data_IF_988019464716
#
_entry.id   IF_988019464716
#
_cell.length_a   1.000
_cell.length_b   1.000
_cell.length_c   1.000
_cell.angle_alpha   90.00
_cell.angle_beta   90.00
_cell.angle_gamma   90.00
#
_symmetry.space_group_name_H-M   'P 1'
#
loop_
_entity.id
_entity.type
_entity.pdbx_description
1 polymer ?
#
# COMPACT_ATOMS: atom_id res chain seq x y z
N UNK A 1 4.19 21.77 10.12
CA UNK A 1 3.01 21.02 9.94
C UNK A 1 3.33 20.24 8.80
N UNK A 2 2.89 18.83 8.34
CA UNK A 2 3.46 18.32 6.91
C UNK A 2 2.21 18.95 5.82
N UNK A 3 2.09 19.24 4.67
CA UNK A 3 1.89 19.54 3.79
C UNK A 3 0.81 18.28 3.26
N UNK A 4 -0.19 18.92 2.74
CA UNK A 4 -1.24 17.63 2.12
C UNK A 4 -0.82 17.65 0.31
N UNK A 5 -0.40 17.01 0.03
CA UNK A 5 -0.10 16.80 -1.76
C UNK A 5 -1.63 17.06 -2.28
N UNK A 6 -1.99 17.86 -3.61
CA UNK A 6 -3.38 17.25 -4.15
C UNK A 6 -3.23 15.95 -5.13
N UNK A 7 -3.97 15.15 -5.58
CA UNK A 7 -3.92 14.03 -6.39
C UNK A 7 -5.59 14.02 -7.10
N UNK A 8 -5.44 14.04 -8.58
CA UNK A 8 -7.01 14.09 -8.86
C UNK A 8 -7.67 12.74 -9.25
N UNK A 9 -8.12 12.32 -8.55
CA UNK A 9 -9.06 10.59 -8.59
C UNK A 9 -10.45 10.61 -9.49
N UNK A 10 -10.33 10.23 -10.59
CA UNK A 10 -11.71 9.72 -11.89
C UNK A 10 -12.05 8.60 -11.04
N UNK A 11 -13.34 8.15 -10.93
CA UNK A 11 -14.08 7.04 -10.89
C UNK A 11 -14.11 5.86 -12.44
N UNK A 12 -13.66 5.34 -12.93
CA UNK A 12 -14.04 4.68 -13.99
C UNK A 12 -14.89 3.48 -14.03
N UNK A 13 -15.21 2.34 -12.64
CA UNK A 13 -16.02 1.43 -12.67
C UNK A 13 -17.12 1.47 -10.84
N UNK A 14 -17.72 1.40 -10.99
CA UNK A 14 -18.41 0.79 -9.78
C UNK A 14 -17.72 0.38 -8.18
N UNK A 15 -16.43 -0.18 -8.78
CA UNK A 15 -15.96 -1.09 -7.68
C UNK A 15 -14.74 0.51 -7.53
N UNK A 16 -14.21 1.05 -8.74
CA UNK A 16 -14.18 2.56 -8.07
C UNK A 16 -14.56 3.29 -7.06
N UNK A 17 -15.96 3.62 -7.36
CA UNK A 17 -16.74 4.29 -6.46
C UNK A 17 -16.68 3.73 -4.98
N UNK A 18 -17.04 2.66 -5.10
CA UNK A 18 -17.28 1.91 -3.62
C UNK A 18 -15.57 2.38 -2.62
N UNK A 19 -13.88 2.41 -3.64
CA UNK A 19 -12.99 2.33 -3.17
C UNK A 19 -13.19 4.06 -2.85
N UNK A 20 -12.96 5.00 -3.47
CA UNK A 20 -13.36 6.33 -3.02
C UNK A 20 -14.05 6.30 -2.27
N UNK A 21 -15.00 5.89 -2.08
CA UNK A 21 -16.23 6.47 -0.67
C UNK A 21 -15.57 5.95 0.51
N UNK A 22 -15.22 4.44 0.35
CA UNK A 22 -14.36 3.59 1.67
C UNK A 22 -13.58 4.64 2.09
N UNK A 23 -12.65 5.32 1.16
CA UNK A 23 -11.35 5.70 1.42
C UNK A 23 -11.73 7.35 2.04
N UNK A 24 -12.58 7.81 1.87
CA UNK A 24 -13.46 8.76 2.53
C UNK A 24 -14.14 8.61 3.89
N UNK A 25 -14.86 7.48 3.76
CA UNK A 25 -14.81 6.97 5.39
C UNK A 25 -14.08 6.87 5.83
N UNK A 26 -12.76 6.20 5.67
CA UNK A 26 -11.94 6.23 6.52
C UNK A 26 -10.85 7.19 6.84
N UNK A 27 -11.20 8.37 6.07
CA UNK A 27 -10.32 9.66 6.46
C UNK A 27 -11.13 10.15 7.47
N UNK A 28 -12.28 10.02 7.64
CA UNK A 28 -13.46 11.00 8.31
C UNK A 28 -12.93 9.98 10.09
N UNK A 29 -12.35 9.09 10.35
CA UNK A 29 -11.99 8.14 11.27
C UNK A 29 -10.47 8.67 11.75
N UNK A 30 -9.85 9.23 11.22
CA UNK A 30 -8.16 9.64 11.30
C UNK A 30 -7.97 10.18 12.69
N UNK A 31 -9.08 11.07 13.44
CA UNK A 31 -8.05 11.56 14.52
C UNK A 31 -7.73 11.19 15.52
N UNK A 32 -6.32 11.43 16.23
CA UNK A 32 -5.86 10.36 16.81
C UNK A 32 -5.15 8.98 16.34
N UNK A 33 -5.55 8.41 15.50
CA UNK A 33 -5.17 7.01 15.36
C UNK A 33 -3.96 6.68 14.26
N UNK A 34 -3.29 7.68 14.03
CA UNK A 34 -1.95 6.77 13.38
C UNK A 34 -2.18 6.46 12.36
N UNK A 35 -3.20 5.91 11.72
CA UNK A 35 -3.04 4.90 10.63
C UNK A 35 -2.35 5.55 9.61
N UNK A 36 -1.95 4.14 8.40
CA UNK A 36 -1.65 4.61 6.97
C UNK A 36 -2.57 3.40 6.53
N UNK A 37 -2.91 4.41 5.16
CA UNK A 37 -3.25 3.89 3.97
C UNK A 37 -2.31 3.03 3.18
N UNK A 38 -2.56 1.29 3.26
CA UNK A 38 -1.91 0.80 2.53
C UNK A 38 -2.73 0.12 1.39
N UNK A 39 -1.59 -1.23 1.02
CA UNK A 39 -2.57 -2.01 0.01
C UNK A 39 -2.46 -1.61 -1.53
N UNK A 40 -3.68 -2.14 -1.98
CA UNK A 40 -4.12 -1.39 -3.79
C UNK A 40 -4.41 0.36 -3.27
N UNK A 41 -4.81 0.79 -2.80
CA UNK A 41 -5.33 2.35 -2.77
C UNK A 41 -4.15 3.12 -2.67
N UNK A 42 -2.84 2.71 -1.54
CA UNK A 42 -1.60 3.47 -1.59
C UNK A 42 -0.94 3.49 -3.08
N UNK A 43 -0.95 2.24 -3.59
CA UNK A 43 -0.56 2.62 -5.18
C UNK A 43 -1.01 3.52 -5.73
N UNK A 44 -2.34 3.32 -6.22
CA UNK A 44 -3.20 4.35 -7.11
C UNK A 44 -2.71 5.59 -6.49
N UNK A 45 -2.99 5.93 -4.78
CA UNK A 45 -2.29 7.09 -4.65
C UNK A 45 -0.80 7.38 -4.93
N UNK A 46 -0.22 6.83 -4.77
CA UNK A 46 1.44 7.21 -5.30
C UNK A 46 1.44 7.72 -6.63
N UNK A 47 0.91 6.80 -7.27
CA UNK A 47 1.14 6.64 -8.91
C UNK A 47 0.42 7.92 -9.57
N UNK A 48 -0.94 8.39 -8.47
CA UNK A 48 -1.55 10.19 -8.68
C UNK A 48 -0.81 11.13 -8.55
N UNK A 49 0.43 11.04 -7.36
CA UNK A 49 1.22 12.03 -7.13
C UNK A 49 2.58 11.94 -8.10
N UNK A 50 3.02 10.94 -8.20
CA UNK A 50 4.04 10.74 -9.04
C UNK A 50 3.90 9.70 -10.30
N UNK A 51 2.83 10.87 -11.33
CA UNK A 51 2.75 9.85 -12.80
C UNK A 51 3.93 9.25 -13.66
N UNK A 52 3.52 7.99 -13.89
CA UNK A 52 4.52 7.26 -14.65
C UNK A 52 3.94 6.93 -16.48
N UNK A 53 4.81 6.40 -16.81
CA UNK A 53 3.90 5.67 -18.32
C UNK A 53 3.23 4.12 -17.69
N UNK A 54 3.39 3.88 -16.64
CA UNK A 54 2.84 2.58 -16.54
C UNK A 54 0.96 3.10 -15.95
N UNK A 55 0.26 2.69 -16.40
CA UNK A 55 -0.79 2.18 -16.00
C UNK A 55 -1.19 2.34 -14.56
N UNK A 56 -1.69 2.74 -13.60
CA UNK A 56 -2.36 1.88 -12.18
C UNK A 56 -3.42 1.28 -12.50
N UNK A 57 -3.28 0.26 -11.99
CA UNK A 57 -4.78 -0.82 -11.79
C UNK A 57 -5.67 -0.40 -10.76
N UNK A 58 -6.25 -0.18 -11.30
CA UNK A 58 -7.80 0.02 -10.15
C UNK A 58 -7.95 -1.22 -8.60
N UNK A 59 -8.54 -0.44 -7.80
CA UNK A 59 -8.54 -1.62 -6.64
C UNK A 59 -10.16 -1.12 -5.79
N UNK A 60 -10.58 -1.79 -5.11
CA UNK A 60 -12.08 -1.63 -4.24
C UNK A 60 -11.33 -1.92 -2.56
N UNK A 61 -10.70 -2.74 -2.49
CA UNK A 61 -9.90 -3.09 -1.32
C UNK A 61 -9.53 -1.72 -0.37
N UNK A 62 -9.79 -1.99 0.45
CA UNK A 62 -9.01 -0.68 1.38
C UNK A 62 -8.56 -1.65 2.51
N UNK A 63 -6.95 -1.27 2.39
CA UNK A 63 -6.12 -1.61 3.58
C UNK A 63 -5.65 -0.63 4.32
N UNK A 64 -5.81 -0.53 5.99
CA UNK A 64 -5.85 0.34 6.62
C UNK A 64 -4.61 0.11 7.31
N UNK A 65 -3.54 0.03 7.87
CA UNK A 65 -2.16 -0.24 8.78
C UNK A 65 -2.47 0.73 9.78
N UNK A 66 -2.46 -0.17 11.00
CA UNK A 66 -2.84 0.32 12.54
C UNK A 66 -1.38 -0.16 13.20
N UNK A 67 -1.01 1.29 14.20
CA UNK A 67 -0.18 0.62 15.00
C UNK A 67 -0.38 -0.48 15.95
N UNK A 68 1.28 -1.19 16.53
CA UNK A 68 0.80 -2.34 17.50
C UNK A 68 0.77 -1.25 18.62
N UNK A 69 0.12 -1.64 20.27
CA UNK A 69 0.20 -0.71 21.12
C UNK A 69 -0.87 0.32 21.61
N UNK A 70 -1.54 0.54 20.63
CA UNK A 70 -2.75 1.81 21.45
C UNK A 70 -3.66 0.66 21.08
N UNK A 71 -4.34 -0.03 22.22
CA UNK A 71 -5.18 -0.32 22.58
C UNK A 71 -6.54 0.80 21.93
N UNK A 72 -6.44 1.77 22.50
CA UNK A 72 -7.08 2.89 22.27
C UNK A 72 -7.51 3.10 20.67
N UNK A 73 -6.53 3.12 19.66
CA UNK A 73 -6.12 3.37 18.66
C UNK A 73 -7.08 2.49 17.40
N UNK A 74 -6.81 1.06 17.93
CA UNK A 74 -7.68 0.19 17.42
C UNK A 74 -9.32 0.39 18.01
N UNK A 75 -9.38 0.54 18.65
CA UNK A 75 -10.61 0.74 19.31
C UNK A 75 -11.68 2.34 18.96
N UNK A 76 -10.82 3.57 19.10
CA UNK A 76 -11.05 4.62 18.17
C UNK A 76 -11.02 3.97 16.69
N UNK A 77 -10.41 3.53 15.69
CA UNK A 77 -10.97 2.94 14.59
C UNK A 77 -11.90 1.82 14.25
N UNK A 78 -11.91 1.11 15.68
CA UNK A 78 -12.96 0.28 15.59
C UNK A 78 -14.37 1.18 15.68
N UNK A 79 -14.01 2.13 16.60
CA UNK A 79 -15.37 2.83 17.29
C UNK A 79 -16.41 3.53 15.94
N UNK A 80 -14.98 4.23 15.66
CA UNK A 80 -15.16 4.81 14.07
C UNK A 80 -15.85 4.33 13.41
N UNK A 81 -15.24 3.36 12.81
CA UNK A 81 -16.20 2.09 11.78
C UNK A 81 -17.40 1.57 12.05
N UNK A 82 -17.55 1.52 13.42
CA UNK A 82 -19.16 0.96 13.79
C UNK A 82 -19.84 2.41 13.42
N UNK A 83 -19.75 2.70 14.42
CA UNK A 83 -20.68 4.66 14.15
C UNK A 83 -20.72 4.48 12.57
N UNK A 84 -19.85 5.13 11.83
CA UNK A 84 -20.04 4.88 10.33
C UNK A 84 -20.92 3.60 9.29
N UNK A 85 -21.27 2.49 10.74
CA UNK A 85 -22.36 1.79 9.67
C UNK A 85 -21.68 0.46 9.43
N UNK A 86 -20.17 0.36 9.53
CA UNK A 86 -19.52 -0.88 9.39
C UNK A 86 -19.87 -1.75 9.91
N UNK A 87 -20.11 -2.98 9.48
CA UNK A 87 -20.35 -4.28 10.48
C UNK A 87 -18.72 -5.40 10.63
N UNK A 88 -18.06 -5.31 11.61
CA UNK A 88 -17.29 -6.15 12.19
C UNK A 88 -17.85 -7.50 11.65
N UNK A 89 -16.60 -8.01 10.76
CA UNK A 89 -17.35 -9.62 10.20
C UNK A 89 -16.12 -10.54 10.59
N UNK A 90 -15.26 -10.97 9.72
CA UNK A 90 -14.36 -12.01 10.53
C UNK A 90 -13.05 -11.59 10.40
N UNK A 91 -12.28 -11.59 11.56
CA UNK A 91 -10.93 -11.29 11.66
C UNK A 91 -10.71 -9.78 11.75
N UNK A 92 -9.65 -8.85 10.45
CA UNK A 92 -9.93 -7.90 10.40
C UNK A 92 -10.31 -7.08 9.42
N UNK A 93 -11.92 -7.64 8.87
CA UNK A 93 -12.57 -6.75 7.75
C UNK A 93 -13.70 -6.36 8.68
N UNK A 94 -14.01 -5.08 7.87
CA UNK A 94 -15.18 -4.80 8.29
C UNK A 94 -16.22 -4.09 6.99
N UNK A 95 -16.85 -4.21 7.01
CA UNK A 95 -17.84 -4.33 5.63
C UNK A 95 -18.79 -3.47 5.62
N UNK A 96 -19.88 -2.62 5.12
CA UNK A 96 -20.30 -1.40 4.84
C UNK A 96 -21.32 -1.77 3.55
N UNK A 97 -22.95 -1.98 3.81
CA UNK A 97 -23.53 -2.38 2.46
C UNK A 97 -23.85 -0.82 2.07
N UNK A 98 -23.96 -1.05 0.78
CA UNK A 98 -23.86 0.73 -0.40
C UNK A 98 -24.67 0.51 -1.79
N UNK A 99 -25.29 1.36 -1.83
CA UNK A 99 -26.82 1.21 -2.80
C UNK A 99 -25.58 0.58 -4.50
N UNK A 100 -24.35 0.52 -4.85
CA UNK A 100 -23.50 0.10 -5.49
C UNK A 100 -22.72 -0.98 -5.03
N UNK A 101 -22.54 -2.19 -4.10
CA UNK A 101 -22.23 -2.64 -3.81
C UNK A 101 -21.75 -3.23 -2.50
N UNK A 102 -20.86 -3.95 -1.80
CA UNK A 102 -20.18 -3.46 -0.30
C UNK A 102 -18.94 -3.02 -0.23
N UNK A 103 -19.14 -1.97 0.61
CA UNK A 103 -17.53 -1.39 0.80
C UNK A 103 -16.53 -2.29 1.85
N UNK A 104 -15.13 -2.55 1.73
CA UNK A 104 -14.74 -3.59 2.22
C UNK A 104 -13.57 -2.68 2.87
N UNK A 105 -13.49 -2.29 4.21
CA UNK A 105 -12.09 -2.16 4.51
C UNK A 105 -11.50 -3.19 5.98
N UNK A 106 -9.86 -3.85 5.46
CA UNK A 106 -9.20 -4.72 6.31
C UNK A 106 -8.26 -4.11 6.94
N UNK A 107 -8.00 -3.73 8.33
CA UNK A 107 -7.01 -3.48 9.42
C UNK A 107 -5.83 -4.24 9.40
N UNK A 108 -4.97 -3.76 9.69
CA UNK A 108 -3.66 -4.78 9.26
C UNK A 108 -2.60 -4.06 10.07
N UNK A 109 -1.56 -4.51 11.04
CA UNK A 109 -0.98 -4.44 11.75
C UNK A 109 1.19 -4.78 11.29
N UNK A 110 1.82 -3.88 12.03
CA UNK A 110 3.54 -4.61 11.74
C UNK A 110 3.30 -5.98 12.26
N UNK A 111 4.35 -6.51 11.88
CA UNK A 111 4.51 -8.48 12.04
C UNK A 111 5.71 -7.96 13.10
N UNK A 112 6.10 -8.81 14.36
CA UNK A 112 7.25 -9.25 14.98
C UNK A 112 8.12 -9.75 14.64
N UNK A 113 7.52 -11.03 14.13
CA UNK A 113 8.13 -12.41 13.23
C UNK A 113 8.78 -12.25 12.09
N UNK A 114 8.31 -11.48 11.40
CA UNK A 114 8.72 -10.68 9.81
C UNK A 114 7.71 -11.91 9.60
N UNK A 115 6.84 -12.37 9.63
CA UNK A 115 6.36 -13.59 8.51
C UNK A 115 4.14 -12.76 8.69
N UNK A 116 3.34 -12.80 7.94
CA UNK A 116 2.19 -12.61 7.62
C UNK A 116 1.73 -13.76 9.28
N UNK A 117 0.41 -12.91 9.75
CA UNK A 117 0.45 -14.19 11.01
C UNK A 117 -0.53 -13.35 11.60
N UNK A 118 -1.70 -13.56 11.73
CA UNK A 118 -3.44 -13.21 12.47
C UNK A 118 -2.68 -13.08 14.08
N UNK A 119 -2.68 -12.34 14.51
CA UNK A 119 -2.74 -11.54 16.33
C UNK A 119 -3.82 -10.19 16.55
N UNK A 120 -3.99 -10.72 17.84
CA UNK A 120 -5.40 -9.88 18.81
C UNK A 120 -4.84 -8.58 19.04
N UNK A 121 -5.81 -7.58 18.31
CA UNK A 121 -5.72 -6.61 18.69
C UNK A 121 -7.35 -6.01 19.19
N UNK A 122 -7.15 -5.33 20.64
CA UNK A 122 -8.46 -5.01 21.43
C UNK A 122 -9.60 -6.27 21.51
N UNK A 123 -8.80 -7.27 21.63
CA UNK A 123 -10.28 -8.94 21.22
C UNK A 123 -10.27 -9.27 20.11
N UNK A 124 -10.04 -8.55 18.47
CA UNK A 124 -9.91 -8.68 17.26
C UNK A 124 -9.30 -9.64 16.59
N UNK A 125 -9.43 -10.36 15.91
CA UNK A 125 -8.28 -10.84 15.19
C UNK A 125 -7.76 -10.10 13.98
N UNK A 126 -6.27 -9.62 14.19
CA UNK A 126 -5.56 -8.35 13.05
C UNK A 126 -4.66 -9.22 12.50
N UNK A 127 -4.49 -9.16 11.15
CA UNK A 127 -3.32 -9.92 10.38
C UNK A 127 -1.77 -8.75 10.54
N UNK A 128 -1.21 -9.55 10.62
CA UNK A 128 0.15 -8.78 10.86
C UNK A 128 0.91 -8.90 9.85
N UNK A 129 1.78 -7.79 9.01
CA UNK A 129 2.52 -7.89 7.78
C UNK A 129 3.60 -7.23 7.87
N UNK A 130 4.32 -8.08 7.33
CA UNK A 130 6.13 -7.65 7.58
C UNK A 130 6.01 -6.26 6.82
N UNK A 131 7.22 -5.05 7.29
CA UNK A 131 7.12 -4.17 6.76
C UNK A 131 6.34 -2.91 6.98
N UNK A 132 5.26 -3.19 7.58
CA UNK A 132 4.32 -2.28 7.96
C UNK A 132 4.82 -1.79 8.88
N UNK A 133 5.79 -2.39 10.79
CA UNK A 133 6.72 -1.48 11.08
C UNK A 133 7.21 0.28 10.75
N UNK A 134 7.87 -0.55 9.01
CA UNK A 134 8.52 1.00 8.63
C UNK A 134 8.17 1.91 8.04
N UNK A 135 6.71 1.52 7.65
CA UNK A 135 5.38 2.55 7.33
C UNK A 135 4.63 2.57 8.09
N UNK A 136 5.19 2.77 9.20
CA UNK A 136 4.17 3.24 10.56
C UNK A 136 5.16 3.88 11.23
N UNK A 137 6.29 3.84 12.04
CA UNK A 137 7.76 4.40 12.23
C UNK A 137 8.02 6.21 11.24
N UNK A 138 7.60 6.21 9.66
CA UNK A 138 8.36 6.81 8.89
C UNK A 138 6.91 8.05 9.45
N UNK A 139 7.13 8.97 8.48
CA UNK A 139 5.89 10.80 8.35
C UNK A 139 5.65 9.83 7.17
N UNK A 140 3.73 10.23 7.41
CA UNK A 140 3.27 10.19 6.07
C UNK A 140 3.38 11.04 5.36
N UNK A 141 3.27 10.47 3.84
CA UNK A 141 2.75 11.91 2.76
C UNK A 141 0.98 11.64 3.07
N UNK A 142 1.13 12.96 3.53
CA UNK A 142 -0.44 13.13 3.06
C UNK A 142 -1.06 13.77 1.99
N UNK A 143 -1.63 12.99 1.83
CA UNK A 143 -2.36 13.20 0.04
C UNK A 143 -3.99 13.86 0.44
N UNK A 144 -4.31 14.91 -0.10
CA UNK A 144 -5.46 14.95 -0.66
C UNK A 144 -6.30 14.67 -1.86
N UNK A 145 -7.21 14.34 -1.96
CA UNK A 145 -8.16 13.69 -2.80
C UNK A 145 -9.16 14.61 -3.37
N UNK A 146 -8.80 14.92 -4.69
CA UNK A 146 -9.63 15.21 -5.24
C UNK A 146 -10.47 14.35 -6.20
N UNK A 147 -11.78 13.59 -5.78
CA UNK A 147 -12.53 12.37 -6.03
C UNK A 147 -13.57 12.57 -7.04
N UNK A 148 -14.21 12.52 -7.93
CA UNK A 148 -14.81 12.05 -9.03
C UNK A 148 -15.03 10.61 -9.13
N UNK A 149 -16.86 10.48 -8.34
CA UNK A 149 -17.80 9.43 -9.15
C UNK A 149 -18.23 9.29 -10.19
N UNK A 150 -18.67 7.84 -10.77
CA UNK A 150 -19.42 7.79 -11.72
C UNK A 150 -20.61 8.65 -12.38
N UNK A 151 -21.08 8.90 -11.01
CA UNK A 151 -22.46 10.15 -11.05
C UNK A 151 -22.02 11.26 -11.12
N UNK A 152 -21.16 11.60 -11.25
CA UNK A 152 -20.75 13.16 -11.40
C UNK A 152 -20.32 13.91 -10.21
N UNK A 153 -20.99 12.94 -8.73
CA UNK A 153 -20.23 13.36 -7.46
C UNK A 153 -18.93 13.75 -7.08
N UNK A 154 -18.55 14.61 -6.53
CA UNK A 154 -17.03 14.92 -6.12
C UNK A 154 -17.12 14.68 -4.79
N UNK A 155 -16.04 14.15 -4.44
CA UNK A 155 -15.45 14.09 -3.04
C UNK A 155 -14.44 14.35 -2.47
N UNK A 156 -14.13 15.31 -1.31
CA UNK A 156 -12.27 15.47 -0.68
C UNK A 156 -12.56 14.87 0.52
N UNK A 157 -11.12 14.59 0.26
CA UNK A 157 -10.49 13.69 1.68
C UNK A 157 -8.87 13.79 1.79
N UNK A 158 -8.90 13.76 3.30
CA UNK A 158 -7.11 13.84 3.21
C UNK A 158 -7.08 12.23 3.84
N UNK A 159 -5.72 11.55 3.31
CA UNK A 159 -5.24 10.28 3.48
C UNK A 159 -4.08 10.07 3.69
N UNK A 160 -3.50 9.93 5.03
CA UNK A 160 -1.69 9.39 5.01
C UNK A 160 -1.80 7.76 4.27
N UNK A 161 -0.83 7.87 3.28
CA UNK A 161 0.06 6.61 2.88
C UNK A 161 1.63 6.94 3.54
N UNK A 162 1.86 5.66 3.22
CA UNK A 162 3.88 5.67 3.66
C UNK A 162 4.93 6.50 2.12
N UNK A 163 5.71 6.25 2.48
CA UNK A 163 6.56 6.59 0.98
C UNK A 163 6.52 5.45 0.34
N UNK A 164 6.68 6.05 -1.35
CA UNK A 164 7.09 5.37 -2.39
C UNK A 164 8.06 3.82 -2.00
N UNK A 165 9.12 4.00 -1.01
CA UNK A 165 10.18 3.06 -0.35
C UNK A 165 9.39 2.46 -0.04
N UNK A 166 8.42 2.67 1.57
CA UNK A 166 7.84 2.00 2.02
C UNK A 166 6.84 1.03 1.71
N UNK A 167 6.28 1.49 0.70
CA UNK A 167 5.40 0.65 -0.47
C UNK A 167 5.80 -0.21 -0.84
N UNK A 168 6.94 -0.30 -1.62
CA UNK A 168 7.77 -1.31 -2.47
C UNK A 168 8.28 -2.26 -1.31
N UNK A 169 9.01 -1.98 -0.27
CA UNK A 169 9.31 -2.67 0.93
C UNK A 169 8.19 -3.62 1.12
N UNK A 170 6.67 -3.16 1.59
CA UNK A 170 5.36 -4.40 1.47
C UNK A 170 5.38 -4.96 0.71
N UNK A 171 4.91 -4.43 -0.49
CA UNK A 171 4.58 -4.85 -1.75
C UNK A 171 5.74 -6.02 -1.81
N UNK A 172 7.04 -5.84 -1.76
CA UNK A 172 7.29 -7.19 -1.69
C UNK A 172 7.73 -8.48 -0.97
N UNK A 173 6.93 -8.06 0.64
CA UNK A 173 6.90 -8.55 1.11
C UNK A 173 5.48 -9.52 0.89
N UNK A 174 4.17 -8.98 0.77
CA UNK A 174 3.32 -8.98 0.30
C UNK A 174 3.58 -10.21 -1.01
N UNK A 175 3.88 -10.08 -2.27
CA UNK A 175 4.52 -11.08 -3.12
C UNK A 175 5.21 -12.12 -2.61
N UNK A 176 6.21 -12.11 -1.68
CA UNK A 176 6.44 -12.90 -1.05
C UNK A 176 5.90 -14.08 -0.72
N UNK A 177 4.56 -13.88 -0.32
CA UNK A 177 4.07 -14.98 0.76
C UNK A 177 2.45 -14.97 -0.26
N UNK A 178 2.33 -14.91 -1.37
CA UNK A 178 1.40 -14.74 -1.98
C UNK A 178 1.76 -15.41 -3.46
N UNK A 179 2.66 -15.15 -4.14
CA UNK A 179 3.65 -15.56 -5.20
C UNK A 179 2.48 -14.85 -6.39
N UNK A 180 1.71 -13.09 -6.10
CA UNK A 180 0.58 -13.06 -6.90
C UNK A 180 1.09 -12.28 -8.02
N UNK A 181 0.47 -12.22 -9.31
CA UNK A 181 0.38 -11.14 -10.27
C UNK A 181 0.31 -9.56 -10.39
N UNK A 182 -0.79 -9.43 -8.96
CA UNK A 182 -1.12 -8.34 -8.49
C UNK A 182 -0.23 -7.48 -8.09
N UNK A 183 0.57 -8.08 -7.07
CA UNK A 183 1.88 -7.88 -6.16
C UNK A 183 2.91 -7.10 -7.34
N UNK A 184 3.44 -8.47 -8.00
CA UNK A 184 3.99 -8.22 -9.58
C UNK A 184 4.21 -6.30 -9.87
N UNK A 185 2.36 -6.60 -10.26
CA UNK A 185 2.07 -5.05 -11.05
C UNK A 185 2.30 -3.64 -10.52
N UNK A 186 1.96 -4.09 -8.94
CA UNK A 186 2.18 -3.17 -7.99
C UNK A 186 3.72 -2.77 -7.86
N UNK A 187 4.43 -3.69 -7.63
CA UNK A 187 5.84 -3.39 -7.42
C UNK A 187 6.35 -2.97 -8.66
N UNK A 188 6.05 -3.34 -10.08
CA UNK A 188 6.34 -2.44 -10.82
C UNK A 188 5.95 -1.12 -11.03
N UNK A 189 4.89 -0.78 -11.03
CA UNK A 189 4.44 0.60 -10.95
C UNK A 189 5.12 1.48 -9.73
N UNK A 190 5.52 0.93 -8.48
CA UNK A 190 6.73 1.78 -7.66
C UNK A 190 8.22 1.87 -8.32
N UNK A 191 8.42 0.50 -9.15
CA UNK A 191 9.83 0.98 -9.36
C UNK A 191 9.70 1.63 -10.46
N UNK A 192 8.88 2.08 -11.24
CA UNK A 192 9.21 2.85 -12.28
C UNK A 192 8.31 4.29 -12.28
N UNK A 193 7.98 4.77 -10.68
CA UNK A 193 8.10 5.67 -9.79
C UNK A 193 9.46 6.14 -9.26
N UNK A 194 9.99 5.11 -9.14
CA UNK A 194 11.60 5.42 -8.47
C UNK A 194 12.51 5.70 -9.48
N UNK A 195 12.47 5.21 -10.46
CA UNK A 195 13.28 5.53 -11.66
C UNK A 195 12.89 7.01 -12.39
N UNK A 196 11.80 7.32 -12.49
CA UNK A 196 11.24 8.57 -13.35
C UNK A 196 11.56 9.52 -12.30
N UNK A 197 11.07 9.32 -11.11
CA UNK A 197 11.31 10.58 -10.16
C UNK A 197 11.92 10.34 -8.94
N UNK A 198 13.06 9.52 -8.86
CA UNK A 198 14.34 9.71 -8.19
C UNK A 198 14.74 10.58 -7.12
N UNK A 199 15.35 11.72 -7.62
CA UNK A 199 15.60 12.96 -6.66
C UNK A 199 14.68 13.66 -5.61
N UNK A 200 12.81 13.04 -6.02
CA UNK A 200 11.38 13.47 -5.25
C UNK A 200 12.00 12.79 -4.08
N UNK A 201 12.45 11.69 -4.20
CA UNK A 201 11.86 9.95 -3.01
C UNK A 201 13.51 10.02 -2.16
N UNK A 202 14.40 10.90 -2.43
CA UNK A 202 15.44 10.56 -1.28
C UNK A 202 15.28 11.07 0.25
N UNK A 203 15.98 10.58 1.22
CA UNK A 203 16.84 9.57 0.89
C UNK A 203 16.03 7.52 0.71
N UNK A 204 16.98 7.01 -0.26
CA UNK A 204 16.59 5.84 -0.74
C UNK A 204 17.05 4.66 0.65
N UNK A 205 16.59 4.00 1.31
CA UNK A 205 17.28 3.05 1.83
C UNK A 205 17.64 1.65 0.92
N UNK A 206 16.31 1.59 0.28
CA UNK A 206 16.85 -0.14 -0.38
C UNK A 206 18.22 -0.24 -1.13
N UNK A 207 18.80 1.09 -1.51
CA UNK A 207 20.02 0.91 -1.68
C UNK A 207 21.46 1.14 -0.85
N UNK A 208 21.00 1.83 -0.08
CA UNK A 208 21.61 2.44 1.45
C UNK A 208 22.18 1.00 1.55
N UNK A 209 23.74 1.05 1.93
CA UNK A 209 24.67 -0.14 2.70
C UNK A 209 24.49 -0.04 3.98
N UNK A 210 24.43 1.22 4.85
CA UNK A 210 23.98 1.34 6.14
C UNK A 210 22.87 0.51 6.29
N UNK A 211 21.88 0.61 5.90
CA UNK A 211 20.49 -0.41 6.12
C UNK A 211 20.24 -2.00 5.75
N UNK A 212 21.48 -2.23 4.97
CA UNK A 212 21.51 -3.72 4.64
C UNK A 212 21.38 -4.57 5.25
N UNK A 213 21.57 -4.63 6.96
CA UNK A 213 21.05 -5.75 8.04
C UNK A 213 19.93 -5.20 8.69
N UNK A 214 19.58 -4.50 8.35
CA UNK A 214 18.09 -3.60 9.18
C UNK A 214 16.90 -4.66 8.64
N UNK A 215 16.21 -5.34 9.35
CA UNK A 215 15.58 -6.68 8.49
C UNK A 215 14.56 -6.52 7.92
N UNK A 216 13.86 -5.71 7.75
CA UNK A 216 12.83 -5.16 6.83
C UNK A 216 13.52 -4.96 5.81
N UNK A 217 14.45 -3.86 5.25
CA UNK A 217 15.11 -3.92 3.87
C UNK A 217 16.07 -4.86 3.14
N UNK A 218 16.52 -5.46 4.47
CA UNK A 218 17.29 -6.71 4.12
C UNK A 218 16.19 -8.34 3.19
N UNK A 219 15.36 -8.41 3.88
CA UNK A 219 14.25 -9.29 3.44
C UNK A 219 13.38 -8.77 2.45
N UNK A 220 13.38 -7.39 2.28
CA UNK A 220 12.21 -7.25 0.96
C UNK A 220 13.79 -6.93 -0.44
N UNK A 221 15.20 -6.66 0.05
CA UNK A 221 15.85 -7.28 -1.13
C UNK A 221 15.81 -8.68 -1.45
N UNK A 222 15.88 -9.14 -0.81
CA UNK A 222 15.92 -11.08 -1.13
C UNK A 222 15.13 -10.92 -1.87
N UNK A 223 13.75 -10.70 -1.21
CA UNK A 223 12.51 -10.51 -2.13
C UNK A 223 12.42 -10.08 -3.58
N UNK A 224 12.79 -9.31 -4.04
CA UNK A 224 12.77 -8.68 -4.94
C UNK A 224 14.01 -9.22 -5.95
N UNK A 225 15.26 -9.49 -5.19
CA UNK A 225 16.05 -10.23 -5.84
C UNK A 225 15.58 -11.57 -6.56
N UNK A 226 14.34 -11.98 -5.82
CA UNK A 226 13.99 -13.35 -6.43
C UNK A 226 13.10 -13.57 -7.26
N UNK A 227 12.44 -12.12 -7.18
CA UNK A 227 11.46 -11.40 -8.54
C UNK A 227 12.32 -11.46 -9.79
N UNK A 228 13.58 -10.64 -9.55
CA UNK A 228 14.27 -10.44 -10.68
C UNK A 228 14.96 -11.41 -11.44
N UNK A 229 15.24 -12.20 -10.84
CA UNK A 229 15.63 -14.17 -10.83
C UNK A 229 14.71 -15.04 -11.85
N UNK A 230 13.63 -14.70 -11.35
CA UNK A 230 11.77 -15.38 -11.78
C UNK A 230 11.65 -14.46 -13.26
N UNK A 231 11.95 -13.03 -13.18
CA UNK A 231 11.08 -12.47 -14.68
C UNK A 231 12.02 -13.07 -15.45
N UNK A 232 13.44 -12.98 -15.66
CA UNK A 232 14.73 -13.16 -16.15
C UNK A 232 14.66 -14.64 -16.72
N UNK A 233 14.33 -15.79 -16.11
CA UNK A 233 13.40 -17.14 -16.45
C UNK A 233 12.52 -17.28 -16.77
N UNK A 234 11.65 -16.26 -17.11
CA UNK A 234 10.52 -16.50 -18.08
C UNK A 234 9.39 -17.34 -17.90
N UNK A 235 9.63 -17.90 -16.23
CA UNK A 235 8.34 -18.61 -15.77
C UNK A 235 7.27 -18.32 -15.95
N UNK A 236 6.92 -16.55 -15.51
CA UNK A 236 5.95 -15.88 -14.53
C UNK A 236 5.10 -16.02 -15.56
N UNK A 237 3.34 -16.49 -14.63
CA UNK A 237 2.33 -16.49 -16.09
C UNK A 237 1.12 -15.54 -15.06
N UNK A 238 0.52 -14.91 -15.73
CA UNK A 238 -1.01 -14.09 -15.40
C UNK A 238 -0.17 -12.63 -15.45
N UNK A 239 0.77 -12.57 -15.99
CA UNK A 239 1.56 -10.85 -15.86
C UNK A 239 0.45 -10.14 -16.78
N UNK A 240 0.43 -8.81 -16.56
CA UNK A 240 -0.14 -8.05 -16.93
C UNK A 240 0.34 -7.56 -18.81
N UNK A 241 -0.83 -7.50 -19.75
CA UNK A 241 0.60 -7.22 -21.13
C UNK A 241 0.73 -6.07 -21.36
N UNK A 242 1.05 -5.04 -20.57
CA UNK A 242 1.83 -4.12 -20.17
C UNK A 242 2.72 -3.89 -19.50
N UNK A 243 3.24 -5.29 -19.13
CA UNK A 243 4.26 -5.26 -17.64
C UNK A 243 5.50 -5.98 -18.96
N UNK A 244 6.98 -5.67 -18.88
CA UNK A 244 7.88 -6.24 -19.42
C UNK A 244 8.90 -6.38 -18.89
N UNK A 245 9.11 -7.70 -18.50
CA UNK A 245 9.77 -8.45 -17.48
C UNK A 245 11.48 -8.26 -17.47
N UNK A 246 11.97 -8.01 -18.62
CA UNK A 246 13.44 -7.88 -18.68
C UNK A 246 13.44 -6.13 -17.75
N UNK A 247 12.60 -5.05 -18.29
CA UNK A 247 12.87 -3.67 -18.01
C UNK A 247 12.24 -3.56 -15.93
N UNK A 248 11.79 -4.63 -15.76
CA UNK A 248 11.13 -4.84 -14.50
C UNK A 248 12.73 -5.53 -13.57
N UNK A 249 12.93 -6.40 -13.91
CA UNK A 249 13.99 -6.97 -13.83
C UNK A 249 15.60 -6.11 -13.79
N UNK A 250 15.38 -4.98 -14.80
CA UNK A 250 16.62 -4.21 -14.56
C UNK A 250 16.39 -3.07 -13.81
N UNK A 251 15.45 -2.34 -13.68
CA UNK A 251 14.74 -1.69 -12.31
C UNK A 251 14.96 -2.16 -10.73
N UNK A 252 14.29 -3.49 -10.77
CA UNK A 252 14.98 -3.89 -9.41
C UNK A 252 16.69 -3.76 -9.37
N UNK A 253 17.43 -4.32 -9.95
CA UNK A 253 18.81 -4.18 -10.23
C UNK A 253 19.19 -2.86 -10.05
N UNK A 254 18.60 -1.82 -10.92
CA UNK A 254 18.41 -0.54 -10.61
C UNK A 254 18.83 -0.16 -8.86
N UNK A 255 17.49 -0.34 -8.48
CA UNK A 255 16.86 0.38 -7.03
C UNK A 255 16.84 -0.14 -6.18
N UNK A 256 17.78 -1.85 -5.89
CA UNK A 256 17.34 -2.17 -5.07
C UNK A 256 18.85 -3.27 -4.45
N UNK A 257 19.28 -3.59 -5.96
CA UNK A 257 20.24 -3.85 -5.62
C UNK A 257 21.76 -3.07 -5.21
N UNK A 258 22.99 -3.46 -4.25
CA UNK A 258 24.07 -2.79 -4.06
C UNK A 258 24.58 -2.06 -5.20
N UNK A 259 24.85 -0.71 -4.87
CA UNK A 259 26.20 -0.32 -6.07
C UNK A 259 27.76 -1.43 -6.23
N UNK A 260 27.88 -2.12 -7.23
CA UNK A 260 28.43 -2.76 -7.19
C UNK A 260 28.16 -4.65 -7.14
N UNK A 261 27.70 -4.95 -8.13
CA UNK A 261 28.39 -6.31 -8.90
C UNK A 261 28.05 -6.68 -9.96
N UNK A 262 28.60 -5.56 -10.89
CA UNK A 262 28.09 -6.23 -12.57
C UNK A 262 28.89 -7.17 -12.46
#
# INVERSE_FOLDING_TARGET
MVEARTVRLDSSSAVDDLGLIGLRDLAGMQAGTGYRVVGGHMIRLLHGLYPTRTPARGTADIDAAIPRGLEAVGESLHEGLTTGGYLPVQGNRYERAHGRGTIVIELLTASTTGRIASTSIAGRQVDAVPGLELALATDPILIRVDGRLRTGEEIEFEVPVPSVECALVLKAHAWRSRLSPKDVEDINTLLEIADDHRPALEPWGLTNPALADYSPYRRARAHLTELAQRLRRGGMTGLPSHLHPPRMAALIARHVSKPGRL
#
